data_IF_170229759591
#
_entry.id   IF_170229759591
#
_cell.length_a   1.000
_cell.length_b   1.000
_cell.length_c   1.000
_cell.angle_alpha   90.00
_cell.angle_beta   90.00
_cell.angle_gamma   90.00
#
_symmetry.space_group_name_H-M   'P 1'
#
loop_
_entity.id
_entity.type
_entity.pdbx_description
1 polymer ?
#
# COMPACT_ATOMS: atom_id res chain seq x y z
N UNK A 1 20.95 -11.03 -2.28
CA UNK A 1 19.40 -10.35 -2.47
C UNK A 1 18.83 -10.12 -3.26
N UNK A 2 19.71 -8.54 -3.68
CA UNK A 2 19.19 -7.82 -4.87
C UNK A 2 19.54 -7.75 -6.26
N UNK A 3 19.97 -9.38 -6.86
CA UNK A 3 20.04 -10.05 -7.87
C UNK A 3 18.07 -10.28 -8.13
N UNK A 4 17.99 -11.19 -7.23
CA UNK A 4 16.95 -11.85 -7.45
C UNK A 4 15.59 -11.23 -7.28
N UNK A 5 15.80 -10.09 -6.69
CA UNK A 5 14.68 -9.15 -6.32
C UNK A 5 14.73 -8.57 -7.68
N UNK A 6 15.51 -7.91 -8.22
CA UNK A 6 15.49 -7.19 -10.11
C UNK A 6 15.04 -7.71 -10.61
N UNK A 7 15.31 -9.37 -10.88
CA UNK A 7 14.85 -10.50 -11.33
C UNK A 7 13.17 -10.71 -11.26
N UNK A 8 12.98 -10.66 -10.38
CA UNK A 8 11.16 -11.15 -9.85
C UNK A 8 10.36 -9.75 -9.98
N UNK A 9 11.15 -8.62 -9.43
CA UNK A 9 9.96 -7.27 -9.16
C UNK A 9 10.46 -6.19 -10.09
N UNK A 10 11.80 -5.98 -11.04
CA UNK A 10 12.06 -5.02 -11.83
C UNK A 10 13.20 -3.97 -11.28
N UNK A 11 12.99 -3.97 -9.69
CA UNK A 11 13.95 -3.39 -8.94
C UNK A 11 14.10 -4.03 -7.40
N UNK A 12 15.39 -3.56 -7.40
CA UNK A 12 15.89 -3.78 -5.38
C UNK A 12 15.30 -2.80 -4.92
N UNK A 13 14.72 -2.96 -3.74
CA UNK A 13 14.74 -1.85 -2.73
C UNK A 13 15.52 -1.55 -2.16
N UNK A 14 16.01 -0.19 -2.33
CA UNK A 14 17.48 0.39 -1.01
C UNK A 14 17.47 0.39 -0.44
N UNK A 15 18.64 -0.53 0.57
CA UNK A 15 19.15 -0.51 2.06
C UNK A 15 17.64 -1.08 3.00
N UNK A 16 16.85 -1.35 2.41
CA UNK A 16 16.06 -2.06 3.34
C UNK A 16 16.05 -3.33 3.77
N UNK A 17 15.88 -4.14 3.32
CA UNK A 17 16.00 -5.27 3.51
C UNK A 17 17.78 -5.54 4.17
N UNK A 18 18.83 -4.72 3.81
CA UNK A 18 20.21 -4.77 5.03
C UNK A 18 19.80 -4.27 6.16
N UNK A 19 19.05 -2.82 6.72
CA UNK A 19 18.49 -2.23 7.55
C UNK A 19 17.66 -3.35 8.39
N UNK A 20 16.60 -3.92 7.71
CA UNK A 20 16.37 -5.10 8.51
C UNK A 20 16.25 -6.40 9.15
N UNK A 21 17.52 -6.86 8.25
CA UNK A 21 18.32 -7.56 8.66
C UNK A 21 19.17 -7.40 10.16
N UNK A 22 20.05 -6.11 9.81
CA UNK A 22 20.56 -5.46 10.67
C UNK A 22 19.71 -5.69 12.28
N UNK A 23 18.55 -5.08 12.15
CA UNK A 23 17.56 -4.76 13.13
C UNK A 23 17.39 -5.59 13.86
N UNK A 24 16.77 -7.02 12.83
CA UNK A 24 16.05 -8.05 13.32
C UNK A 24 16.37 -9.23 13.09
N UNK A 25 17.41 -9.38 12.43
CA UNK A 25 17.92 -10.49 12.25
C UNK A 25 17.51 -10.98 10.69
N UNK A 26 18.13 -12.08 9.99
CA UNK A 26 17.27 -12.41 9.30
C UNK A 26 16.38 -13.62 9.20
N UNK A 27 16.69 -14.03 10.20
CA UNK A 27 15.27 -15.62 10.77
C UNK A 27 13.74 -14.60 10.69
N UNK A 28 13.99 -13.35 11.43
CA UNK A 28 13.07 -12.46 11.63
C UNK A 28 12.14 -11.91 10.55
N UNK A 29 13.36 -11.31 9.78
CA UNK A 29 13.37 -11.20 7.98
C UNK A 29 12.35 -11.72 7.25
N UNK A 30 12.81 -12.97 6.73
CA UNK A 30 12.29 -13.38 6.60
C UNK A 30 10.97 -14.36 6.93
N UNK A 31 10.77 -15.06 8.14
CA UNK A 31 9.22 -14.32 9.02
C UNK A 31 8.47 -13.46 8.15
N UNK A 32 8.83 -12.41 8.83
CA UNK A 32 7.74 -11.02 8.25
C UNK A 32 7.98 -11.63 6.62
N UNK A 33 8.72 -11.47 5.60
CA UNK A 33 8.62 -11.59 4.44
C UNK A 33 7.56 -12.54 3.74
N UNK A 34 7.41 -14.10 4.54
CA UNK A 34 6.55 -15.22 4.12
C UNK A 34 5.68 -14.49 4.84
N UNK A 35 5.00 -13.86 6.23
CA UNK A 35 3.41 -13.93 6.35
C UNK A 35 2.97 -12.47 5.84
N UNK A 36 4.11 -11.53 5.25
CA UNK A 36 3.29 -10.32 4.23
C UNK A 36 2.95 -11.11 3.21
N UNK A 37 4.03 -11.80 2.51
CA UNK A 37 2.77 -12.52 0.97
C UNK A 37 2.05 -13.49 1.58
N UNK A 38 2.00 -13.74 2.38
CA UNK A 38 0.45 -14.97 2.88
C UNK A 38 -0.46 -13.90 2.85
N UNK A 39 -0.73 -12.80 3.74
CA UNK A 39 -1.08 -11.80 3.81
C UNK A 39 -2.06 -11.27 2.76
N UNK A 40 -0.93 -10.69 2.08
CA UNK A 40 -1.23 -9.73 0.87
C UNK A 40 -2.42 -10.90 -0.32
N UNK A 41 -1.55 -12.05 -0.37
CA UNK A 41 -2.06 -12.92 -1.06
C UNK A 41 -3.96 -13.68 -1.05
N UNK A 42 -3.97 -13.34 0.57
CA UNK A 42 -4.99 -13.97 0.94
C UNK A 42 -5.78 -12.19 1.04
N UNK A 43 -5.47 -11.60 1.06
CA UNK A 43 -5.73 -10.04 0.17
C UNK A 43 -6.69 -10.05 -1.00
N UNK A 44 -5.71 -10.17 -1.73
CA UNK A 44 -5.85 -10.30 -3.66
C UNK A 44 -7.23 -11.64 -3.73
N UNK A 45 -6.74 -12.51 -2.90
CA UNK A 45 -7.71 -13.64 -3.81
C UNK A 45 -9.12 -13.34 -3.13
N UNK A 46 -9.48 -12.52 -1.74
CA UNK A 46 -10.59 -12.29 -1.66
C UNK A 46 -11.65 -10.87 -2.17
N UNK A 47 -10.28 -10.06 -2.34
CA UNK A 47 -10.95 -8.98 -3.04
C UNK A 47 -10.46 -8.03 -4.01
N UNK A 48 -9.58 -8.87 -4.75
CA UNK A 48 -8.75 -8.67 -6.16
C UNK A 48 -7.53 -8.23 -5.79
N UNK A 49 -6.43 -8.00 -6.60
CA UNK A 49 -5.03 -7.39 -6.42
C UNK A 49 -4.82 -5.49 -6.47
N UNK A 50 -5.70 -5.00 -7.01
CA UNK A 50 -5.49 -3.53 -6.95
C UNK A 50 -6.12 -3.29 -5.20
N UNK A 51 -7.50 -3.73 -4.86
CA UNK A 51 -7.79 -3.29 -3.64
C UNK A 51 -7.04 -4.02 -2.49
N UNK A 52 -6.55 -4.92 -2.62
CA UNK A 52 -5.83 -5.56 -1.86
C UNK A 52 -4.66 -4.58 -1.66
N UNK A 53 -4.17 -4.31 -2.66
CA UNK A 53 -2.71 -3.13 -2.84
C UNK A 53 -2.92 -1.95 -1.70
N UNK A 54 -4.64 -1.58 -2.25
CA UNK A 54 -5.09 -0.46 -1.60
C UNK A 54 -5.55 -0.85 -0.12
N UNK A 55 -5.68 -1.34 0.39
CA UNK A 55 -6.19 -1.67 2.16
C UNK A 55 -4.11 -2.03 2.35
N UNK A 56 -3.48 -2.31 1.90
CA UNK A 56 -1.88 -2.39 2.64
C UNK A 56 -1.48 -1.19 2.51
N UNK A 57 -1.63 -0.03 1.39
CA UNK A 57 -1.25 0.79 1.30
C UNK A 57 -1.31 1.98 2.68
N UNK A 58 -3.50 1.64 2.65
CA UNK A 58 -3.79 2.37 3.92
C UNK A 58 -2.99 2.11 5.04
N UNK A 59 -3.42 0.59 5.13
CA UNK A 59 -2.50 0.10 6.99
C UNK A 59 -0.51 0.61 6.95
N UNK A 60 -0.25 0.45 5.91
CA UNK A 60 1.24 1.51 6.01
C UNK A 60 1.22 2.75 6.36
N UNK A 61 0.30 3.62 5.60
CA UNK A 61 0.21 4.91 5.39
C UNK A 61 -0.44 5.67 7.10
N UNK A 62 -1.24 4.86 7.36
CA UNK A 62 -1.58 5.05 8.77
C UNK A 62 -0.66 4.98 9.79
N UNK A 63 0.31 4.06 9.61
CA UNK A 63 1.09 3.50 10.16
C UNK A 63 2.53 4.36 10.34
N UNK A 64 2.35 5.31 9.57
CA UNK A 64 3.32 6.12 9.11
C UNK A 64 4.39 6.13 8.42
N UNK A 65 4.19 4.63 7.63
CA UNK A 65 5.04 4.25 6.52
C UNK A 65 4.80 4.75 4.94
N UNK A 66 5.42 5.62 4.26
CA UNK A 66 5.62 6.51 3.08
C UNK A 66 6.55 5.25 2.02
N UNK A 67 7.20 4.61 2.81
CA UNK A 67 7.69 3.78 1.39
C UNK A 67 6.64 2.62 1.23
N UNK A 68 6.26 1.97 2.21
CA UNK A 68 5.19 1.25 1.71
C UNK A 68 4.01 1.71 1.20
N UNK A 69 3.66 2.58 1.95
CA UNK A 69 1.88 3.35 1.60
C UNK A 69 2.25 3.71 0.13
N UNK A 70 3.56 4.69 -0.45
CA UNK A 70 3.35 4.69 -2.18
C UNK A 70 3.43 3.34 -2.90
N UNK A 71 4.69 2.93 -2.36
CA UNK A 71 4.47 1.90 -3.17
C UNK A 71 3.56 0.78 -3.52
N UNK A 72 2.34 0.65 -2.28
CA UNK A 72 1.42 -0.33 -2.29
C UNK A 72 0.44 0.33 -3.49
N UNK A 73 0.16 2.05 -3.09
CA UNK A 73 -1.22 2.87 -3.36
C UNK A 73 -0.26 2.74 -5.31
N UNK A 74 0.64 2.91 -5.67
CA UNK A 74 1.14 2.71 -6.83
C UNK A 74 0.75 1.41 -7.78
N UNK A 75 1.27 0.40 -7.18
CA UNK A 75 0.47 -1.10 -7.50
C UNK A 75 -1.16 -0.86 -7.77
N UNK A 76 -1.64 -0.60 -6.50
CA UNK A 76 -3.10 -0.64 -6.53
C UNK A 76 -3.12 0.49 -8.07
N UNK A 77 -2.84 1.51 -8.34
CA UNK A 77 -3.41 2.35 -9.08
C UNK A 77 -2.55 1.96 -10.43
N UNK A 78 -1.09 1.64 -10.74
CA UNK A 78 -1.31 0.69 -12.07
C UNK A 78 -2.36 -0.49 -12.33
N UNK A 79 -2.81 -1.35 -11.50
CA UNK A 79 -3.36 -2.85 -11.69
C UNK A 79 -5.13 -2.16 -11.90
N UNK A 80 -5.31 -0.94 -11.30
CA UNK A 80 -6.89 -0.51 -11.36
C UNK A 80 -6.86 0.05 -13.12
N UNK A 81 -5.37 0.74 -13.00
CA UNK A 81 -5.62 1.33 -14.44
C UNK A 81 -5.90 0.69 -16.19
N UNK A 82 -4.66 -0.67 -15.05
CA UNK A 82 -4.72 -1.87 -16.28
C UNK A 82 -6.07 -2.65 -16.22
N UNK A 83 -6.66 -2.23 -15.67
CA UNK A 83 -8.13 -3.04 -15.76
C UNK A 83 -9.74 -2.51 -16.73
N UNK A 84 -9.01 -1.06 -15.65
CA UNK A 84 -10.23 -0.11 -15.67
C UNK A 84 -9.95 1.06 -16.97
N UNK A 85 -8.84 1.35 -17.96
CA UNK A 85 -8.67 2.77 -18.21
C UNK A 85 -8.65 4.12 -17.74
N UNK A 86 -8.84 3.65 -16.25
CA UNK A 86 -9.10 4.84 -15.50
C UNK A 86 -8.13 5.33 -14.49
N UNK A 87 -7.35 6.42 -13.95
CA UNK A 87 -7.40 7.12 -12.92
C UNK A 87 -7.66 6.53 -11.50
N UNK A 88 -7.47 5.99 -10.59
CA UNK A 88 -8.60 5.40 -9.48
C UNK A 88 -7.99 7.02 -8.40
N UNK A 89 -8.90 7.33 -7.79
CA UNK A 89 -9.04 8.54 -7.32
C UNK A 89 -7.87 8.49 -5.90
N UNK A 90 -7.69 7.65 -5.58
CA UNK A 90 -6.44 7.04 -4.56
C UNK A 90 -5.09 7.04 -4.61
N UNK A 91 -4.69 8.01 -5.42
CA UNK A 91 -3.34 8.30 -5.94
C UNK A 91 -2.45 8.42 -4.99
N UNK A 92 -0.98 8.00 -4.97
CA UNK A 92 0.42 8.17 -4.19
C UNK A 92 -0.22 9.47 -3.51
N UNK A 93 -0.29 10.86 -4.64
CA UNK A 93 -0.42 12.35 -3.48
C UNK A 93 -1.39 12.28 -2.78
N UNK A 94 -2.54 11.26 -3.01
CA UNK A 94 -3.76 11.59 -1.90
C UNK A 94 -3.13 10.59 -0.37
N UNK A 95 -2.50 9.29 -0.72
CA UNK A 95 -1.82 8.94 0.32
C UNK A 95 -0.94 9.78 0.82
N UNK A 96 0.18 10.42 0.26
CA UNK A 96 1.01 11.32 1.06
C UNK A 96 0.01 12.78 1.72
N UNK A 97 -0.99 13.57 0.84
CA UNK A 97 -1.63 14.20 1.76
C UNK A 97 -2.51 13.57 3.03
N UNK A 98 -3.24 12.45 2.92
CA UNK A 98 -3.81 12.01 3.46
C UNK A 98 -2.98 11.95 5.40
N UNK A 99 -1.54 11.32 5.26
CA UNK A 99 -0.58 10.98 5.89
C UNK A 99 -0.13 12.39 6.70
N UNK A 100 -0.52 13.69 6.27
CA UNK A 100 -0.42 14.92 6.86
C UNK A 100 -1.88 15.43 7.65
N UNK A 101 -2.11 14.44 7.52
CA UNK A 101 -4.03 15.04 8.50
C UNK A 101 -4.11 14.16 9.76
N UNK A 102 -4.98 14.64 11.08
CA UNK A 102 -5.28 13.62 11.84
C UNK A 102 -5.88 12.45 11.65
N UNK A 103 -5.92 11.10 12.39
CA UNK A 103 -6.21 10.41 12.24
C UNK A 103 -7.68 10.09 11.33
N UNK A 104 -8.66 11.11 12.12
CA UNK A 104 -10.17 11.37 12.02
C UNK A 104 -10.13 12.01 10.84
N UNK A 105 -9.44 12.72 10.11
CA UNK A 105 -9.78 13.75 9.23
C UNK A 105 -9.13 12.98 7.78
N UNK A 106 -8.53 12.25 8.28
CA UNK A 106 -7.72 11.04 6.83
C UNK A 106 -9.02 10.46 6.30
N UNK A 107 -9.68 9.75 7.58
CA UNK A 107 -10.62 8.67 7.08
C UNK A 107 -11.84 9.54 6.42
N UNK A 108 -12.20 10.52 6.96
CA UNK A 108 -13.32 11.33 6.10
C UNK A 108 -12.68 11.60 4.92
N UNK A 109 -11.34 12.14 4.63
CA UNK A 109 -11.02 12.45 3.19
C UNK A 109 -11.19 11.34 2.64
N UNK A 110 -10.74 9.87 2.90
CA UNK A 110 -10.82 8.98 2.44
C UNK A 110 -12.10 8.74 2.00
N UNK A 111 -13.18 8.40 2.57
CA UNK A 111 -14.52 7.87 2.07
C UNK A 111 -15.33 9.32 1.47
N UNK A 112 -14.84 10.38 1.72
CA UNK A 112 -15.50 11.16 0.43
C UNK A 112 -14.88 10.97 -0.88
N UNK A 113 -13.25 10.37 -1.15
CA UNK A 113 -13.06 10.33 -2.40
C UNK A 113 -13.36 9.27 -2.97
N UNK A 114 -13.86 8.07 -2.14
CA UNK A 114 -14.32 7.14 -2.40
C UNK A 114 -15.57 7.02 -2.54
N UNK A 115 -16.52 8.12 -2.51
CA UNK A 115 -18.00 7.79 -2.42
C UNK A 115 -18.41 7.35 -3.96
N UNK A 116 -18.01 7.32 -5.00
CA UNK A 116 -18.37 6.68 -6.34
C UNK A 116 -18.82 5.33 -6.13
N UNK A 117 -19.67 4.99 -6.79
CA UNK A 117 -20.07 3.40 -6.82
C UNK A 117 -19.15 2.58 -7.34
N UNK A 118 -18.68 2.70 -7.72
CA UNK A 118 -17.43 1.62 -8.21
C UNK A 118 -16.44 1.43 -6.66
N UNK A 119 -16.28 2.27 -6.10
CA UNK A 119 -15.53 2.53 -5.10
C UNK A 119 -15.98 2.04 -3.78
N UNK A 120 -17.58 1.62 -3.82
CA UNK A 120 -18.44 1.09 -2.40
C UNK A 120 -17.54 0.06 -1.23
N UNK A 121 -16.81 -0.72 -1.99
CA UNK A 121 -16.44 -2.07 -1.49
C UNK A 121 -15.02 -1.41 -1.17
N UNK A 122 -14.34 -0.93 -1.60
CA UNK A 122 -12.86 -0.34 -1.28
C UNK A 122 -12.93 0.65 0.11
N UNK A 123 -14.09 1.49 -0.31
CA UNK A 123 -14.75 2.34 0.83
C UNK A 123 -15.09 1.76 2.24
N UNK A 124 -15.68 0.35 1.88
CA UNK A 124 -16.55 -0.24 3.43
C UNK A 124 -15.05 -0.86 4.14
N UNK A 125 -14.36 -1.42 3.02
CA UNK A 125 -13.40 -2.11 3.72
C UNK A 125 -12.13 -1.48 4.87
N UNK A 126 -11.66 -0.08 3.78
CA UNK A 126 -11.32 1.18 4.58
C UNK A 126 -11.79 1.48 5.65
N UNK A 127 -13.23 1.68 5.97
CA UNK A 127 -13.83 2.19 7.32
C UNK A 127 -13.28 0.97 7.90
N UNK A 128 -13.70 -0.24 7.62
CA UNK A 128 -13.42 -1.54 8.61
C UNK A 128 -12.34 -1.81 8.97
N UNK A 129 -11.03 -1.57 8.15
CA UNK A 129 -9.80 -1.52 8.31
C UNK A 129 -9.35 -0.56 9.51
N UNK A 130 -9.64 0.96 9.16
CA UNK A 130 -9.53 2.25 9.88
C UNK A 130 -9.93 1.79 11.92
N UNK A 131 -11.87 1.22 11.61
CA UNK A 131 -12.00 1.04 13.08
C UNK A 131 -11.97 0.09 13.99
N UNK A 132 -10.84 -1.35 12.81
CA UNK A 132 -9.78 -2.15 13.54
C UNK A 132 -8.53 -1.52 14.40
N UNK A 133 -7.95 -0.76 13.27
CA UNK A 133 -6.56 0.00 13.79
C UNK A 133 -6.60 0.62 15.00
N UNK A 134 -8.00 1.47 15.00
CA UNK A 134 -8.35 2.65 16.27
C UNK A 134 -8.58 1.80 17.16
N UNK A 135 -8.95 0.34 17.13
CA UNK A 135 -9.73 -0.24 18.70
C UNK A 135 -11.05 0.12 18.93
N UNK A 136 -11.32 0.93 17.90
CA UNK A 136 -13.09 1.05 17.72
C UNK A 136 -13.56 -0.21 17.75
N UNK A 137 -13.62 -0.94 17.29
CA UNK A 137 -14.17 -2.33 17.09
C UNK A 137 -13.22 -3.45 16.98
N UNK A 138 -13.58 -4.62 17.61
CA UNK A 138 -12.92 -5.72 17.79
C UNK A 138 -13.33 -6.56 16.57
N UNK A 139 -12.48 -7.51 16.21
CA UNK A 139 -12.40 -8.40 14.89
C UNK A 139 -13.54 -9.51 15.24
N UNK A 140 -14.39 -9.44 13.97
CA UNK A 140 -15.87 -10.42 14.28
C UNK A 140 -15.55 -11.05 12.79
N UNK A 141 -14.98 -12.71 13.14
CA UNK A 141 -15.23 -13.57 11.77
C UNK A 141 -13.87 -13.19 10.67
N UNK A 142 -13.90 -13.89 9.88
CA UNK A 142 -12.77 -13.87 8.91
C UNK A 142 -12.20 -12.93 7.99
N UNK A 143 -13.19 -11.39 7.77
CA UNK A 143 -12.76 -10.73 7.22
C UNK A 143 -12.15 -9.41 7.96
N UNK A 144 -12.47 -9.46 8.95
CA UNK A 144 -11.59 -8.69 10.36
C UNK A 144 -10.52 -9.10 10.62
N UNK A 145 -10.29 -10.63 10.91
CA UNK A 145 -9.40 -11.13 11.07
C UNK A 145 -7.94 -10.91 9.92
N UNK A 146 -8.60 -11.11 9.05
CA UNK A 146 -7.40 -10.79 7.70
C UNK A 146 -7.32 -9.04 7.57
N UNK A 147 -8.26 -8.21 8.00
CA UNK A 147 -8.05 -7.08 8.06
C UNK A 147 -7.04 -6.35 8.84
N UNK A 148 -6.98 -7.02 10.41
CA UNK A 148 -6.43 -6.88 11.64
C UNK A 148 -5.19 -7.35 11.51
N UNK A 149 -5.22 -8.58 10.41
CA UNK A 149 -3.88 -8.76 10.48
C UNK A 149 -2.97 -8.50 9.28
N UNK A 150 -3.58 -7.38 8.28
CA UNK A 150 -2.77 -5.97 7.48
C UNK A 150 -2.54 -5.33 7.98
N UNK A 151 -3.32 -4.59 9.43
CA UNK A 151 -2.73 -3.79 10.22
C UNK A 151 -1.47 -3.99 10.96
N UNK A 152 -1.77 -5.21 11.54
CA UNK A 152 -0.78 -5.64 12.64
C UNK A 152 0.60 -5.99 11.35
N UNK A 153 0.52 -6.23 10.59
CA UNK A 153 1.92 -6.23 9.90
C UNK A 153 2.72 -4.83 9.29
N UNK A 154 1.82 -4.15 9.07
CA UNK A 154 2.58 -2.74 9.15
C UNK A 154 2.81 -1.51 10.32
N UNK A 155 2.17 -2.23 10.89
CA UNK A 155 2.68 -1.66 12.39
C UNK A 155 4.41 -1.91 12.24
N UNK A 156 4.60 -2.92 12.56
CA UNK A 156 5.84 -3.64 12.31
C UNK A 156 7.01 -2.39 11.33
N UNK A 157 6.00 -1.94 10.12
CA UNK A 157 6.99 -1.13 8.80
C UNK A 157 7.22 0.45 10.11
N UNK A 158 7.09 0.88 11.00
CA UNK A 158 7.38 1.97 11.51
C UNK A 158 8.56 2.07 11.80
N UNK A 159 9.21 0.79 12.11
CA UNK A 159 10.94 0.71 12.33
C UNK A 159 12.05 1.40 11.47
N UNK A 160 11.08 1.18 9.93
CA UNK A 160 12.04 1.48 8.64
C UNK A 160 11.80 3.09 8.90
N UNK A 161 10.66 3.46 8.94
CA UNK A 161 10.57 5.14 9.08
C UNK A 161 11.28 5.69 10.22
N UNK A 162 11.21 5.31 11.07
CA UNK A 162 11.99 5.92 12.21
C UNK A 162 13.61 5.32 11.71
N UNK A 163 14.70 4.51 11.59
CA UNK A 163 15.47 4.32 11.98
C UNK A 163 16.44 4.49 10.39
N UNK A 164 15.96 4.86 9.47
CA UNK A 164 16.24 4.80 7.87
C UNK A 164 15.54 6.53 7.68
N UNK A 165 14.88 7.72 8.43
CA UNK A 165 14.53 8.27 7.68
C UNK A 165 13.66 8.77 6.48
N UNK A 166 13.46 7.33 6.26
CA UNK A 166 12.67 7.30 4.73
C UNK A 166 11.36 8.06 4.73
N UNK A 167 11.32 9.53 4.43
CA UNK A 167 10.32 9.82 3.64
C UNK A 167 10.64 10.20 2.21
N UNK A 168 9.75 9.00 1.79
CA UNK A 168 9.94 8.80 0.38
C UNK A 168 9.21 9.68 -0.26
N UNK A 169 9.82 10.63 -1.30
CA UNK A 169 9.19 11.75 -1.46
C UNK A 169 8.90 10.72 -2.63
N UNK A 170 7.08 11.07 -2.70
CA UNK A 170 6.05 10.29 -3.37
C UNK A 170 6.25 9.95 -5.05
N UNK A 171 6.76 11.54 -5.50
CA UNK A 171 7.49 11.53 -6.89
C UNK A 171 8.71 10.15 -7.60
N UNK A 172 9.39 10.23 -6.47
CA UNK A 172 10.21 8.59 -6.61
C UNK A 172 9.78 7.21 -5.77
N UNK A 173 8.53 7.03 -5.44
CA UNK A 173 7.74 5.99 -5.05
C UNK A 173 7.64 5.04 -6.79
N UNK A 174 8.16 3.73 -6.03
CA UNK A 174 8.60 2.76 -6.60
C UNK A 174 7.16 1.47 -6.92
N UNK A 175 6.34 0.81 -7.41
CA UNK A 175 5.77 -0.35 -7.33
C UNK A 175 6.00 -1.25 -5.86
N UNK A 176 5.24 -1.60 -5.00
CA UNK A 176 5.95 -2.40 -4.10
C UNK A 176 5.96 -3.82 -5.00
N UNK A 177 7.27 -4.21 -4.95
CA UNK A 177 8.09 -5.78 -5.33
C UNK A 177 7.14 -6.12 -6.12
N UNK A 178 6.21 -5.47 -7.02
CA UNK A 178 5.58 -6.40 -7.98
C UNK A 178 5.80 -6.28 -9.31
N UNK A 179 5.23 -7.03 -9.79
CA UNK A 179 5.56 -7.46 -11.19
C UNK A 179 5.14 -6.24 -12.84
N UNK A 180 4.15 -5.77 -12.04
CA UNK A 180 3.49 -4.80 -12.82
C UNK A 180 4.82 -3.56 -13.26
N UNK A 181 5.92 -3.52 -12.39
CA UNK A 181 6.83 -2.13 -12.49
C UNK A 181 7.74 -2.87 -13.82
N UNK A 182 7.48 -3.89 -14.30
CA UNK A 182 8.27 -4.33 -15.78
C UNK A 182 7.54 -4.43 -17.15
N UNK A 183 5.98 -3.52 -17.00
CA UNK A 183 4.97 -3.20 -18.04
C UNK A 183 5.35 -1.65 -18.02
N UNK A 184 6.33 -1.22 -19.09
CA UNK A 184 6.71 -0.14 -19.45
C UNK A 184 5.87 0.83 -19.51
N UNK A 185 5.05 0.48 -20.59
CA UNK A 185 4.08 0.79 -21.26
C UNK A 185 2.99 1.25 -20.92
N UNK A 186 2.53 0.39 -19.70
CA UNK A 186 1.56 0.54 -18.83
C UNK A 186 1.91 1.74 -17.97
N UNK A 187 2.56 2.07 -17.10
CA UNK A 187 3.13 2.97 -16.79
C UNK A 187 3.37 4.03 -17.16
N UNK A 188 4.09 4.17 -18.35
CA UNK A 188 3.75 5.50 -18.91
C UNK A 188 2.52 6.01 -19.23
N UNK A 189 1.45 5.21 -19.64
CA UNK A 189 0.08 5.49 -19.96
C UNK A 189 -0.48 6.39 -18.75
N UNK A 190 -0.53 5.52 -17.68
CA UNK A 190 -0.76 5.81 -16.11
C UNK A 190 -0.67 7.25 -16.23
N UNK A 191 0.90 7.36 -16.05
CA UNK A 191 1.37 8.92 -15.88
C UNK A 191 0.63 9.85 -16.78
N UNK A 192 0.61 9.92 -18.35
CA UNK A 192 0.39 10.62 -19.02
C UNK A 192 -0.92 10.66 -18.88
N UNK A 193 -2.34 9.70 -18.21
CA UNK A 193 -3.52 9.71 -17.91
C UNK A 193 -3.60 10.82 -16.32
N UNK A 194 -2.45 10.40 -15.19
CA UNK A 194 -2.88 11.09 -14.14
C UNK A 194 -2.37 12.40 -14.16
N UNK A 195 -1.43 12.98 -14.90
CA UNK A 195 -0.75 14.24 -15.31
C UNK A 195 -2.20 15.40 -16.09
N UNK A 196 -3.27 14.42 -16.96
CA UNK A 196 -4.08 15.09 -17.47
C UNK A 196 -5.11 14.90 -16.50
N UNK A 197 -5.76 14.30 -15.30
CA UNK A 197 -6.54 14.19 -14.37
C UNK A 197 -6.14 15.37 -13.48
N UNK A 198 -4.88 15.55 -12.89
CA UNK A 198 -4.63 16.43 -11.86
C UNK A 198 -4.28 18.20 -12.48
N UNK A 199 -4.57 17.97 -13.50
CA UNK A 199 -5.05 19.33 -14.53
C UNK A 199 -6.18 20.13 -14.79
N UNK A 200 -7.15 18.72 -14.76
CA UNK A 200 -8.43 18.91 -15.17
C UNK A 200 -9.45 19.58 -14.22
#
# INVERSE_FOLDING_TARGET
MTGLARLTTGYAPPSLSEEWISTMGLARFLRFAVQGGRILGRLTAAYGEADAHYLASLAAAWNGCGFCGYGHALTGSLLWFRDHDRVHPLTVRQIERMMGLLDQESIVALESLLDAPPYRRLRRLSRRLFDLKMGHAAPEGAEDHLLMATVLLWTWSIECTITLGMTLDPEQAQPYMHRIYKDRRLRERYERARRAAETA
#
